data_IF_000691566224
#
_entry.id   IF_000691566224
#
_cell.length_a   1.000
_cell.length_b   1.000
_cell.length_c   1.000
_cell.angle_alpha   90.00
_cell.angle_beta   90.00
_cell.angle_gamma   90.00
#
_symmetry.space_group_name_H-M   'P 1'
#
loop_
_entity.id
_entity.type
_entity.pdbx_description
1 polymer ?
#
# COMPACT_ATOMS: atom_id res chain seq x y z
N UNK A 1 -1.52 75.25 17.76
CA UNK A 1 -0.76 74.67 17.21
C UNK A 1 -0.81 72.74 17.15
N UNK A 2 -1.69 72.71 16.12
CA UNK A 2 -2.41 71.00 15.70
C UNK A 2 -1.33 70.70 15.48
N UNK A 3 -1.21 69.54 16.37
CA UNK A 3 -0.90 68.47 15.45
C UNK A 3 -1.34 66.84 14.76
N UNK A 4 -1.73 67.09 13.85
CA UNK A 4 -2.46 65.99 12.80
C UNK A 4 -1.24 64.69 13.41
N UNK A 5 -1.85 63.59 13.79
CA UNK A 5 -1.79 61.97 13.67
C UNK A 5 -2.50 61.31 12.65
N UNK A 6 -1.51 60.55 11.97
CA UNK A 6 -1.79 59.93 10.68
C UNK A 6 -2.46 58.48 11.40
N UNK A 7 -3.60 57.91 10.98
CA UNK A 7 -3.88 57.12 10.83
C UNK A 7 -3.14 55.84 9.83
N UNK A 8 -2.50 54.95 10.79
CA UNK A 8 -1.63 54.24 9.48
C UNK A 8 -2.79 52.74 9.52
N UNK A 9 -2.91 52.75 7.85
CA UNK A 9 -4.06 51.38 7.48
C UNK A 9 -3.21 50.02 7.85
N UNK A 10 -3.72 49.54 8.34
CA UNK A 10 -4.43 47.66 8.46
C UNK A 10 -4.25 46.91 7.05
N UNK A 11 -3.46 46.59 6.54
CA UNK A 11 -4.08 45.85 5.37
C UNK A 11 -3.15 44.60 5.03
N UNK A 12 -2.94 43.82 5.76
CA UNK A 12 -2.23 42.69 6.02
C UNK A 12 -2.85 41.36 6.48
N UNK A 13 -4.23 40.82 6.03
CA UNK A 13 -4.65 39.36 6.82
C UNK A 13 -5.47 38.58 5.39
N UNK A 14 -5.72 38.92 5.01
CA UNK A 14 -6.07 37.77 3.33
C UNK A 14 -5.74 37.25 2.24
N UNK A 15 -4.30 37.13 2.03
CA UNK A 15 -3.65 36.75 1.34
C UNK A 15 -3.35 35.04 1.97
N UNK A 16 -3.33 35.01 2.74
CA UNK A 16 -2.53 33.30 3.10
C UNK A 16 -3.72 32.63 3.52
N UNK A 17 -4.77 32.74 3.33
CA UNK A 17 -5.69 31.49 3.17
C UNK A 17 -6.23 30.91 1.99
N UNK A 18 -6.47 32.24 0.96
CA UNK A 18 -6.82 31.74 -0.33
C UNK A 18 -5.48 30.74 -1.06
N UNK A 19 -4.10 31.36 -0.87
CA UNK A 19 -3.27 30.62 -1.35
C UNK A 19 -3.52 29.14 -0.86
N UNK A 20 -4.12 28.74 0.64
CA UNK A 20 -3.48 27.61 1.20
C UNK A 20 -4.86 26.58 0.53
N UNK A 21 -6.08 27.72 0.18
CA UNK A 21 -7.26 26.26 -0.21
C UNK A 21 -6.95 26.43 -2.14
N UNK A 22 -5.98 27.52 -2.43
CA UNK A 22 -5.80 27.20 -3.52
C UNK A 22 -5.13 25.66 -4.38
N UNK A 23 -4.05 25.59 -3.26
CA UNK A 23 -3.09 24.76 -3.22
C UNK A 23 -3.77 23.47 -3.11
N UNK A 24 -4.53 23.28 -2.06
CA UNK A 24 -5.17 21.88 -1.74
C UNK A 24 -6.03 21.70 -3.31
N UNK A 25 -6.67 22.13 -3.42
CA UNK A 25 -7.72 22.10 -4.64
C UNK A 25 -6.78 21.74 -5.85
N UNK A 26 -6.17 22.54 -5.93
CA UNK A 26 -5.41 22.41 -7.04
C UNK A 26 -4.72 20.67 -7.07
N UNK A 27 -4.18 20.37 -5.91
CA UNK A 27 -3.47 19.07 -5.53
C UNK A 27 -4.58 18.22 -5.35
N UNK A 28 -6.02 18.17 -5.20
CA UNK A 28 -7.16 17.15 -5.55
C UNK A 28 -7.27 17.20 -7.16
N UNK A 29 -7.09 17.98 -8.29
CA UNK A 29 -7.48 18.02 -9.29
C UNK A 29 -6.29 17.49 -10.35
N UNK A 30 -5.30 17.13 -9.76
CA UNK A 30 -3.72 16.77 -10.39
C UNK A 30 -3.16 15.56 -9.71
N UNK A 31 -4.26 14.75 -8.65
CA UNK A 31 -3.34 13.41 -8.17
C UNK A 31 -3.36 12.61 -8.59
N UNK A 32 -4.51 12.59 -9.73
CA UNK A 32 -4.22 11.48 -10.80
C UNK A 32 -4.95 12.06 -12.45
N UNK A 33 -3.94 12.81 -12.65
CA UNK A 33 -4.11 13.88 -13.85
C UNK A 33 -2.87 13.87 -14.91
N UNK A 34 -2.59 13.49 -15.39
CA UNK A 34 -1.64 13.52 -16.43
C UNK A 34 -2.11 13.69 -17.98
N UNK A 35 -1.81 14.67 -19.16
CA UNK A 35 -2.16 14.66 -20.55
C UNK A 35 -3.80 14.26 -20.39
N UNK A 36 -3.77 13.24 -21.36
CA UNK A 36 -5.55 12.49 -21.21
C UNK A 36 -5.58 12.03 -19.60
N UNK A 37 -5.45 11.65 -19.11
CA UNK A 37 -5.11 10.51 -18.02
C UNK A 37 -6.10 11.78 -16.95
N UNK A 38 -7.44 11.47 -16.63
CA UNK A 38 -7.76 12.65 -15.39
C UNK A 38 -9.01 11.14 -15.33
N UNK A 39 -8.94 10.85 -13.90
CA UNK A 39 -9.34 10.18 -12.85
C UNK A 39 -10.34 10.95 -11.69
N UNK A 40 -11.26 11.45 -11.81
CA UNK A 40 -12.27 11.81 -10.64
C UNK A 40 -11.40 11.07 -9.31
N UNK A 41 -11.95 11.85 -8.47
CA UNK A 41 -11.87 11.25 -6.97
C UNK A 41 -12.77 10.31 -6.59
N UNK A 42 -11.77 9.56 -5.43
CA UNK A 42 -12.97 8.03 -5.13
C UNK A 42 -14.23 8.97 -4.42
N UNK A 43 -15.19 7.91 -4.68
CA UNK A 43 -16.99 8.14 -3.82
C UNK A 43 -17.15 7.31 -3.31
N UNK A 44 -18.20 7.23 -2.15
CA UNK A 44 -19.02 6.21 -1.42
C UNK A 44 -20.14 6.01 -2.13
N UNK A 45 -20.31 7.40 -2.34
CA UNK A 45 -21.79 7.46 -3.31
C UNK A 45 -21.75 6.78 -5.19
N UNK A 46 -20.50 6.24 -4.91
CA UNK A 46 -20.39 5.84 -6.75
C UNK A 46 -21.06 4.77 -6.75
N UNK A 47 -21.77 4.21 -8.18
CA UNK A 47 -22.75 3.19 -7.80
C UNK A 47 -21.79 2.07 -8.23
N UNK A 48 -22.35 0.90 -7.92
CA UNK A 48 -22.10 -0.21 -7.87
C UNK A 48 -21.68 -1.02 -9.18
N UNK A 49 -20.84 -1.68 -9.90
CA UNK A 49 -20.86 -2.22 -11.28
C UNK A 49 -22.38 -3.45 -11.41
N UNK A 50 -22.57 -3.62 -12.24
CA UNK A 50 -23.70 -4.59 -12.56
C UNK A 50 -23.09 -5.73 -12.30
N UNK A 51 -21.83 -6.15 -12.91
CA UNK A 51 -21.30 -7.48 -13.49
C UNK A 51 -19.60 -6.83 -13.12
N UNK A 52 -18.87 -7.47 -12.55
CA UNK A 52 -17.54 -7.34 -12.67
C UNK A 52 -16.72 -7.70 -13.46
N UNK A 53 -15.85 -6.51 -13.84
CA UNK A 53 -15.27 -6.26 -14.97
C UNK A 53 -13.67 -5.87 -14.78
N UNK A 54 -13.32 -6.87 -14.97
CA UNK A 54 -11.15 -6.87 -14.41
C UNK A 54 -10.67 -5.88 -15.53
N UNK A 55 -11.14 -5.67 -16.66
CA UNK A 55 -10.57 -4.55 -17.69
C UNK A 55 -10.65 -3.41 -17.23
N UNK A 56 -11.74 -2.84 -16.47
CA UNK A 56 -11.92 -1.74 -15.69
C UNK A 56 -11.12 -1.56 -14.21
N UNK A 57 -11.38 -2.42 -13.55
CA UNK A 57 -10.12 -2.16 -12.18
C UNK A 57 -8.65 -2.26 -13.06
N UNK A 58 -8.39 -2.45 -14.06
CA UNK A 58 -6.71 -2.52 -14.92
C UNK A 58 -6.27 -1.37 -14.85
N UNK A 59 -7.34 -1.11 -15.57
CA UNK A 59 -7.24 0.73 -16.59
C UNK A 59 -7.20 1.64 -15.54
N UNK A 60 -7.94 1.87 -14.24
CA UNK A 60 -7.51 2.38 -12.79
C UNK A 60 -6.28 2.22 -12.36
N UNK A 61 -6.23 1.03 -12.33
CA UNK A 61 -4.65 0.91 -12.04
C UNK A 61 -3.95 1.00 -12.50
N UNK A 62 -3.41 1.15 -14.08
CA UNK A 62 -2.23 1.45 -15.30
C UNK A 62 -2.30 2.80 -15.18
N UNK A 63 -3.94 3.54 -15.28
CA UNK A 63 -3.87 5.02 -15.56
C UNK A 63 -3.32 6.08 -14.40
N UNK A 64 -3.93 5.25 -13.19
CA UNK A 64 -3.09 5.95 -11.75
C UNK A 64 -1.86 5.89 -11.60
N UNK A 65 -1.04 4.69 -12.11
CA UNK A 65 0.54 4.77 -11.73
C UNK A 65 0.82 5.61 -12.62
N UNK A 66 0.56 5.54 -13.54
CA UNK A 66 1.28 6.44 -15.08
C UNK A 66 1.11 7.70 -14.48
N UNK A 67 -0.55 8.47 -14.08
CA UNK A 67 -0.55 10.01 -13.96
C UNK A 67 0.37 10.28 -12.63
N UNK A 68 0.45 9.08 -11.72
CA UNK A 68 1.53 9.59 -10.10
C UNK A 68 2.56 10.19 -11.14
N UNK A 69 3.35 9.26 -11.75
CA UNK A 69 4.89 8.85 -12.00
C UNK A 69 4.95 10.32 -12.88
N UNK A 70 4.43 10.53 -13.97
CA UNK A 70 4.75 11.92 -14.62
C UNK A 70 4.32 13.16 -13.77
N UNK A 71 3.55 12.97 -13.31
CA UNK A 71 2.95 14.16 -12.63
C UNK A 71 3.66 14.70 -11.38
N UNK A 72 3.91 13.58 -10.48
CA UNK A 72 4.44 13.48 -9.35
C UNK A 72 6.15 13.60 -9.13
N UNK A 73 6.57 12.62 -10.00
CA UNK A 73 8.04 11.98 -10.29
C UNK A 73 8.54 11.84 -8.90
N UNK A 74 8.06 11.12 -7.97
CA UNK A 74 8.35 10.82 -6.91
C UNK A 74 7.89 9.05 -6.74
N UNK A 75 8.30 7.86 -6.16
CA UNK A 75 7.91 7.10 -5.77
C UNK A 75 6.98 7.04 -4.31
N UNK A 76 5.88 6.37 -4.68
CA UNK A 76 4.80 6.56 -3.44
C UNK A 76 4.57 5.38 -3.16
N UNK A 77 4.55 5.03 -1.67
CA UNK A 77 3.84 3.85 -0.99
C UNK A 77 2.54 3.85 -1.73
N UNK A 78 1.59 4.19 -1.71
CA UNK A 78 0.36 4.57 -1.89
C UNK A 78 -0.27 3.77 -3.59
N UNK A 79 0.65 4.50 -4.15
CA UNK A 79 0.08 4.85 -5.98
C UNK A 79 1.20 3.61 -6.70
N UNK A 80 2.53 3.85 -7.18
CA UNK A 80 3.12 3.37 -8.10
C UNK A 80 4.15 2.70 -7.56
N UNK A 81 4.51 2.88 -6.55
CA UNK A 81 4.75 1.92 -5.76
C UNK A 81 3.92 0.48 -5.47
N UNK A 82 3.24 0.62 -4.97
CA UNK A 82 1.78 -0.44 -4.83
C UNK A 82 1.59 -1.27 -6.42
N UNK A 83 1.43 -0.10 -7.21
CA UNK A 83 1.24 -0.90 -8.41
C UNK A 83 2.79 -1.58 -8.74
N UNK A 84 3.44 -1.52 -8.83
CA UNK A 84 4.93 -2.29 -9.14
C UNK A 84 4.49 -3.30 -8.00
N UNK A 85 4.27 -3.63 -6.39
CA UNK A 85 4.30 -4.26 -5.58
C UNK A 85 3.30 -5.57 -6.38
N UNK A 86 2.20 -4.95 -6.86
CA UNK A 86 1.16 -5.73 -7.13
C UNK A 86 1.05 -6.42 -8.74
N UNK A 87 1.21 -5.33 -9.71
CA UNK A 87 0.75 -5.45 -11.18
C UNK A 87 1.84 -6.57 -11.91
N UNK A 88 3.02 -6.66 -11.18
CA UNK A 88 3.79 -7.55 -11.80
C UNK A 88 3.17 -9.25 -11.74
N UNK A 89 2.96 -9.80 -10.51
CA UNK A 89 2.14 -10.88 -10.47
C UNK A 89 0.82 -11.21 -10.99
N UNK A 90 0.76 -10.06 -11.90
CA UNK A 90 -0.73 -10.52 -12.55
C UNK A 90 -0.39 -10.53 -13.73
N UNK A 91 1.22 -10.21 -14.21
CA UNK A 91 1.59 -10.85 -15.44
C UNK A 91 1.06 -12.23 -16.47
N UNK A 92 0.51 -13.14 -15.65
CA UNK A 92 0.26 -14.39 -16.33
C UNK A 92 -1.60 -14.10 -16.83
N UNK A 93 -2.63 -13.29 -16.21
CA UNK A 93 -3.69 -12.98 -16.42
C UNK A 93 -4.40 -11.83 -17.00
N UNK A 94 -3.02 -10.82 -16.92
CA UNK A 94 -3.20 -9.52 -17.36
C UNK A 94 -2.50 -9.34 -18.47
N UNK A 95 -1.92 -10.24 -18.93
CA UNK A 95 -0.60 -9.80 -20.07
C UNK A 95 0.93 -8.90 -18.70
N UNK A 96 1.81 -8.60 -19.67
CA UNK A 96 3.21 -7.40 -19.35
C UNK A 96 3.14 -6.47 -18.59
N UNK A 97 3.21 -6.04 -17.51
CA UNK A 97 2.81 -4.78 -17.19
C UNK A 97 3.79 -3.93 -17.40
N UNK A 98 3.16 -2.41 -17.39
CA UNK A 98 4.06 -1.02 -18.13
C UNK A 98 5.67 -0.70 -17.60
N UNK A 99 6.52 -1.04 -18.95
CA UNK A 99 7.73 -0.70 -18.96
C UNK A 99 8.27 0.77 -18.64
N UNK A 100 7.31 1.47 -18.72
CA UNK A 100 7.34 3.25 -17.90
C UNK A 100 7.56 3.11 -16.81
N UNK A 101 6.79 1.98 -15.41
CA UNK A 101 6.47 2.52 -14.50
C UNK A 101 7.92 1.94 -13.80
N UNK A 102 8.30 0.77 -14.01
CA UNK A 102 9.68 -0.28 -13.99
C UNK A 102 10.97 1.38 -14.26
N UNK A 103 11.00 1.59 -15.43
CA UNK A 103 12.03 2.26 -15.80
C UNK A 103 12.48 3.55 -14.91
N UNK A 104 10.94 4.09 -14.56
CA UNK A 104 10.90 5.21 -13.66
C UNK A 104 11.39 4.31 -12.51
N UNK A 105 11.53 3.36 -11.99
CA UNK A 105 12.12 2.84 -10.30
C UNK A 105 13.26 2.43 -10.34
N UNK A 106 13.70 2.57 -11.91
CA UNK A 106 15.16 2.12 -12.05
C UNK A 106 15.75 3.25 -12.05
N UNK A 107 15.77 4.39 -12.40
CA UNK A 107 15.79 5.85 -12.13
C UNK A 107 15.72 6.41 -11.12
N UNK A 108 14.81 6.29 -9.99
CA UNK A 108 14.48 6.40 -8.48
C UNK A 108 15.95 5.49 -7.94
N UNK A 109 16.12 4.89 -8.08
CA UNK A 109 17.13 4.18 -7.92
C UNK A 109 17.96 4.43 -7.94
N UNK A 110 18.95 4.73 -9.27
CA UNK A 110 20.21 5.52 -9.76
C UNK A 110 19.84 6.90 -8.80
N UNK A 111 18.76 7.99 -8.01
CA UNK A 111 18.52 8.98 -7.49
C UNK A 111 19.20 8.92 -6.23
N UNK A 112 18.76 7.73 -5.68
CA UNK A 112 18.98 6.80 -3.97
C UNK A 112 19.99 6.87 -4.10
N UNK A 113 21.14 6.14 -5.16
CA UNK A 113 22.17 6.32 -5.01
C UNK A 113 23.29 7.22 -4.66
N UNK A 114 22.81 8.41 -5.51
CA UNK A 114 23.51 10.16 -5.60
C UNK A 114 23.11 10.65 -4.64
N UNK A 115 21.90 10.04 -3.72
CA UNK A 115 21.85 10.87 -2.42
C UNK A 115 22.51 10.59 -0.98
N UNK A 116 23.00 11.15 0.00
CA UNK A 116 23.53 11.03 1.10
C UNK A 116 22.74 10.11 2.11
N UNK A 117 23.62 8.79 2.31
CA UNK A 117 22.50 8.15 3.46
C UNK A 117 22.24 8.41 4.40
N UNK A 118 22.27 9.59 5.22
CA UNK A 118 22.13 10.01 5.90
C UNK A 118 20.53 10.59 6.18
N UNK A 119 20.48 11.10 4.75
CA UNK A 119 19.02 11.29 4.51
C UNK A 119 18.01 10.68 3.61
N UNK A 120 18.84 9.53 3.12
CA UNK A 120 17.62 8.19 3.32
C UNK A 120 17.26 7.26 3.68
N UNK A 121 18.11 7.63 5.45
CA UNK A 121 17.46 7.32 6.60
C UNK A 121 16.36 8.27 7.35
N UNK A 122 16.53 9.19 6.61
CA UNK A 122 15.42 10.13 7.19
C UNK A 122 13.84 10.00 6.89
N UNK A 123 12.94 10.97 7.38
CA UNK A 123 11.00 11.02 6.90
C UNK A 123 10.98 9.56 6.64
N UNK A 124 9.95 9.82 5.03
CA UNK A 124 9.57 8.69 4.63
C UNK A 124 10.30 8.09 3.43
N UNK A 125 11.45 7.99 3.08
CA UNK A 125 12.67 7.68 2.33
C UNK A 125 13.18 6.34 2.98
N UNK A 126 13.13 5.52 3.68
CA UNK A 126 13.23 4.59 4.05
C UNK A 126 12.16 3.54 3.61
N UNK A 127 10.78 3.59 4.01
CA UNK A 127 9.63 2.88 3.27
C UNK A 127 9.64 3.12 1.91
N UNK A 128 10.11 4.72 0.91
CA UNK A 128 10.01 4.67 -0.05
C UNK A 128 11.41 3.49 -1.17
N UNK A 129 12.26 3.32 -0.54
CA UNK A 129 13.50 2.18 -0.83
C UNK A 129 12.78 0.95 -0.58
N UNK A 130 12.13 0.72 0.50
CA UNK A 130 11.42 -0.39 0.36
C UNK A 130 10.49 -1.15 -0.39
N UNK A 131 9.94 -0.19 -0.42
CA UNK A 131 8.58 -0.49 -1.59
C UNK A 131 9.41 -0.63 -3.66
N UNK A 132 10.08 0.82 -3.31
CA UNK A 132 11.21 0.79 -4.44
C UNK A 132 12.32 -1.07 -4.98
N UNK A 133 12.72 -1.64 -3.66
CA UNK A 133 13.16 -2.77 -3.70
C UNK A 133 12.16 -4.08 -3.76
N UNK A 134 11.15 -3.83 -3.10
CA UNK A 134 9.79 -4.85 -3.58
C UNK A 134 9.49 -5.00 -4.70
N UNK A 135 9.16 -3.59 -5.44
CA UNK A 135 8.60 -3.62 -6.75
C UNK A 135 9.41 -4.38 -7.68
N UNK A 136 11.13 -3.73 -7.94
CA UNK A 136 12.04 -4.56 -8.63
C UNK A 136 12.04 -5.99 -8.36
N UNK A 137 11.72 -6.31 -7.55
CA UNK A 137 11.90 -8.15 -6.58
C UNK A 137 10.45 -9.12 -7.60
N UNK A 138 9.30 -7.95 -7.37
CA UNK A 138 7.97 -8.75 -7.91
C UNK A 138 8.13 -8.49 -9.58
N UNK A 139 8.80 -7.93 -10.12
CA UNK A 139 8.93 -7.78 -11.55
C UNK A 139 10.21 -8.73 -11.77
N UNK A 140 11.54 -8.89 -11.21
CA UNK A 140 12.34 -9.69 -11.54
C UNK A 140 11.40 -11.39 -11.28
N UNK A 141 10.18 -11.77 -9.99
CA UNK A 141 9.80 -12.80 -10.17
C UNK A 141 9.03 -13.29 -10.83
N UNK A 142 8.10 -11.98 -11.47
CA UNK A 142 6.75 -12.66 -12.35
C UNK A 142 6.91 -12.20 -13.63
N UNK A 143 8.08 -11.39 -14.13
CA UNK A 143 7.94 -10.97 -15.49
C UNK A 143 9.02 -11.56 -16.39
N UNK A 144 10.39 -11.55 -15.43
CA UNK A 144 11.78 -11.84 -16.28
C UNK A 144 12.40 -12.94 -15.75
N UNK A 145 11.67 -13.74 -14.66
CA UNK A 145 12.13 -14.72 -14.37
C UNK A 145 13.42 -14.48 -13.41
N UNK A 146 14.16 -14.22 -13.47
CA UNK A 146 15.68 -13.78 -13.07
C UNK A 146 15.93 -12.65 -12.27
N UNK A 147 16.69 -12.45 -11.23
CA UNK A 147 17.07 -11.31 -10.59
C UNK A 147 18.70 -10.75 -10.87
N UNK A 148 18.04 -9.23 -11.13
CA UNK A 148 18.59 -8.43 -12.30
C UNK A 148 19.50 -7.57 -11.06
N UNK A 149 20.52 -6.97 -12.02
CA UNK A 149 21.37 -6.29 -11.22
C UNK A 149 20.97 -5.02 -10.42
N UNK A 150 19.41 -4.40 -10.81
CA UNK A 150 19.28 -3.36 -10.56
C UNK A 150 18.24 -3.60 -9.36
N UNK A 151 17.62 -5.10 -9.32
CA UNK A 151 16.91 -5.55 -8.33
C UNK A 151 17.95 -5.71 -6.70
N UNK A 152 19.36 -6.99 -7.49
CA UNK A 152 19.89 -6.55 -6.96
C UNK A 152 21.00 -5.25 -5.79
N UNK A 153 21.03 -4.25 -6.49
CA UNK A 153 21.31 -3.15 -5.83
C UNK A 153 20.57 -2.33 -5.36
N UNK A 154 18.52 -2.17 -5.18
CA UNK A 154 17.72 -1.91 -4.51
C UNK A 154 18.01 -2.82 -2.98
N UNK A 155 17.69 -3.70 -3.26
CA UNK A 155 18.04 -4.96 -2.11
C UNK A 155 19.43 -4.20 -1.13
N UNK A 156 20.64 -4.38 -1.67
CA UNK A 156 21.70 -3.39 -1.20
C UNK A 156 21.23 -2.17 -0.56
N UNK A 157 20.71 -0.99 -1.36
CA UNK A 157 20.29 0.06 -0.39
C UNK A 157 19.74 -0.27 0.20
N UNK A 158 18.39 -1.07 0.32
CA UNK A 158 17.25 -1.60 1.36
C UNK A 158 17.98 -1.70 2.44
N UNK A 159 19.33 -2.50 2.75
CA UNK A 159 19.84 -2.81 3.69
C UNK A 159 20.35 -1.76 4.66
N UNK A 160 21.51 -0.78 3.50
CA UNK A 160 22.12 0.01 4.01
C UNK A 160 21.30 1.19 4.51
N UNK A 161 19.63 1.12 4.44
CA UNK A 161 19.34 1.84 5.23
C UNK A 161 18.75 1.91 6.36
N UNK A 162 18.61 0.45 6.69
CA UNK A 162 17.73 -0.52 8.11
C UNK A 162 18.45 -0.14 9.30
N UNK A 163 17.17 0.52 9.96
CA UNK A 163 17.24 0.90 11.38
C UNK A 163 18.05 -0.23 12.28
N UNK A 164 18.66 0.26 13.58
CA UNK A 164 19.11 -0.46 14.15
C UNK A 164 18.01 -1.27 14.88
N UNK A 165 17.24 -1.02 15.48
CA UNK A 165 16.07 -2.37 15.46
C UNK A 165 16.11 -3.46 14.76
N UNK A 166 16.66 -3.28 13.52
CA UNK A 166 16.01 -4.29 12.04
C UNK A 166 15.06 -3.80 11.45
N UNK A 167 14.46 -2.58 11.53
CA UNK A 167 13.27 -2.40 10.96
C UNK A 167 13.75 -1.10 9.55
N UNK A 168 12.71 -0.46 9.35
CA UNK A 168 12.43 0.52 8.08
C UNK A 168 11.93 1.44 8.80
N UNK A 169 11.81 2.99 8.41
CA UNK A 169 10.91 4.08 8.74
C UNK A 169 11.25 5.04 9.50
N UNK A 170 10.67 5.85 10.00
CA UNK A 170 11.03 6.49 10.91
C UNK A 170 9.68 7.74 10.97
N UNK A 171 8.61 7.34 10.37
CA UNK A 171 7.63 8.15 10.44
C UNK A 171 6.11 7.41 10.85
N UNK A 172 5.24 7.41 11.40
CA UNK A 172 4.30 6.85 11.83
C UNK A 172 3.06 7.88 11.09
N UNK A 173 3.02 8.41 10.20
CA UNK A 173 2.14 9.76 10.04
C UNK A 173 0.98 9.37 9.18
N UNK A 174 1.01 8.41 8.49
CA UNK A 174 -0.05 8.24 7.15
C UNK A 174 -0.66 6.35 7.07
N UNK A 175 -1.42 6.16 8.21
CA UNK A 175 -1.78 4.79 8.04
C UNK A 175 -2.63 4.51 7.02
N UNK A 176 -2.61 3.20 5.88
CA UNK A 176 -1.81 2.01 6.75
C UNK A 176 -0.50 2.00 6.17
N UNK A 177 -0.25 2.37 5.20
CA UNK A 177 1.15 2.61 4.41
C UNK A 177 2.29 3.06 5.31
N UNK A 178 2.13 4.15 6.07
CA UNK A 178 3.64 4.94 7.02
C UNK A 178 3.09 4.53 8.06
N UNK A 179 2.29 3.76 8.69
CA UNK A 179 1.42 3.73 10.19
C UNK A 179 2.55 3.18 11.03
N UNK A 180 3.45 2.68 10.45
CA UNK A 180 4.21 2.07 11.35
C UNK A 180 5.59 1.20 10.97
N UNK A 181 6.53 1.18 11.55
CA UNK A 181 8.31 0.80 11.30
C UNK A 181 7.57 -0.65 10.99
N UNK A 182 6.47 -1.62 11.61
CA UNK A 182 6.07 -2.66 10.96
C UNK A 182 6.23 -2.73 9.59
N UNK A 183 5.06 -1.96 9.01
CA UNK A 183 4.50 -2.10 7.73
C UNK A 183 5.75 -2.08 6.79
N UNK A 184 6.30 -0.84 6.53
CA UNK A 184 7.62 -0.65 5.69
C UNK A 184 8.45 -2.22 6.19
N UNK A 185 8.63 -2.41 7.50
CA UNK A 185 9.52 -3.77 7.54
C UNK A 185 9.00 -5.00 7.06
N UNK A 186 7.72 -4.85 6.67
CA UNK A 186 7.13 -6.36 5.97
C UNK A 186 7.01 -5.92 4.24
N UNK A 187 7.45 -4.54 4.12
CA UNK A 187 7.64 -4.58 2.73
C UNK A 187 8.88 -4.78 2.52
N UNK A 188 9.92 -4.52 3.52
CA UNK A 188 11.44 -4.87 2.99
C UNK A 188 11.77 -6.07 3.10
N UNK A 189 10.91 -6.83 3.76
CA UNK A 189 10.76 -8.84 4.01
C UNK A 189 10.20 -9.52 2.89
N UNK A 190 9.34 -8.86 2.64
CA UNK A 190 8.70 -9.06 0.93
C UNK A 190 9.42 -8.89 -0.12
N UNK A 191 10.33 -7.72 -0.07
CA UNK A 191 10.80 -7.77 -0.86
C UNK A 191 12.03 -8.87 -1.29
N UNK A 192 12.69 -9.13 0.06
CA UNK A 192 13.46 -10.10 -0.27
C UNK A 192 13.55 -11.48 -0.10
N UNK A 193 12.26 -12.04 0.15
CA UNK A 193 11.39 -13.25 -0.01
C UNK A 193 11.09 -13.59 -1.14
N UNK A 194 11.24 -12.42 -1.93
CA UNK A 194 10.07 -12.02 -3.95
C UNK A 194 11.36 -12.62 -4.58
N UNK A 195 12.79 -11.87 -4.69
CA UNK A 195 13.67 -11.40 -5.34
C UNK A 195 14.39 -13.17 -5.81
N UNK A 196 14.31 -13.42 -6.77
CA UNK A 196 14.93 -15.00 -7.24
C UNK A 196 15.79 -14.99 -6.58
N UNK A 197 16.15 -16.25 -6.34
CA UNK A 197 17.51 -16.53 -5.45
C UNK A 197 17.89 -15.80 -4.12
N UNK A 198 17.21 -14.91 -3.91
CA UNK A 198 18.29 -13.72 -3.44
C UNK A 198 18.42 -14.36 -1.83
N UNK A 199 17.31 -14.80 -1.42
CA UNK A 199 17.06 -15.21 0.18
C UNK A 199 17.56 -15.89 0.53
N UNK A 200 17.83 -17.52 -0.47
CA UNK A 200 18.50 -18.21 -0.38
C UNK A 200 20.45 -18.06 -0.58
N UNK A 201 20.46 -17.09 -0.78
CA UNK A 201 22.23 -16.92 -0.90
C UNK A 201 22.19 -15.93 0.10
N UNK A 202 21.66 -14.99 0.82
CA UNK A 202 21.71 -14.31 1.70
C UNK A 202 20.99 -13.85 2.92
N UNK A 203 19.97 -15.04 3.34
CA UNK A 203 19.46 -14.99 4.31
C UNK A 203 20.47 -15.19 5.75
N UNK A 204 21.31 -15.45 5.21
CA UNK A 204 21.90 -15.45 7.01
C UNK A 204 22.87 -14.61 7.26
N UNK A 205 22.59 -13.11 6.49
CA UNK A 205 23.05 -11.86 6.45
C UNK A 205 22.52 -11.38 8.19
N UNK A 206 23.78 -11.09 8.89
CA UNK A 206 22.94 -10.40 9.94
C UNK A 206 21.83 -9.03 9.86
N UNK A 207 22.01 -8.13 9.29
CA UNK A 207 20.60 -7.46 8.68
C UNK A 207 19.41 -8.07 8.60
N UNK A 208 19.34 -9.17 7.71
CA UNK A 208 18.23 -9.99 7.53
C UNK A 208 17.99 -10.59 8.68
N UNK A 209 19.03 -10.99 9.63
CA UNK A 209 18.36 -12.23 11.43
C UNK A 209 17.96 -11.08 11.94
N UNK A 210 18.54 -9.43 12.47
CA UNK A 210 18.11 -8.59 12.85
C UNK A 210 16.25 -7.97 12.48
N UNK A 211 15.86 -8.13 11.12
CA UNK A 211 14.82 -8.12 10.48
C UNK A 211 13.41 -9.27 11.22
N UNK A 212 13.84 -10.35 11.11
CA UNK A 212 13.78 -11.74 10.96
C UNK A 212 13.02 -11.49 12.76
N UNK A 213 14.30 -10.87 13.91
CA UNK A 213 13.95 -10.67 15.11
C UNK A 213 12.67 -9.78 15.61
N UNK A 214 12.94 -8.63 14.88
CA UNK A 214 12.19 -7.26 14.46
C UNK A 214 10.37 -8.09 14.43
N UNK A 215 10.28 -8.80 13.51
CA UNK A 215 9.26 -8.94 12.64
C UNK A 215 8.45 -10.20 13.80
N UNK A 216 8.84 -11.19 14.06
CA UNK A 216 8.53 -12.17 15.30
C UNK A 216 8.37 -11.69 16.34
N UNK A 217 9.29 -10.40 16.88
CA UNK A 217 8.74 -9.99 18.09
C UNK A 217 7.30 -9.03 18.36
N UNK A 218 7.33 -8.20 17.13
CA UNK A 218 7.16 -6.61 17.69
C UNK A 218 5.84 -5.78 16.64
N UNK A 219 4.38 -7.16 16.41
CA UNK A 219 3.43 -7.19 15.90
C UNK A 219 2.42 -5.92 16.86
N UNK A 220 2.11 -4.77 16.36
CA UNK A 220 1.71 -4.48 17.60
C UNK A 220 0.29 -4.14 17.26
N UNK A 221 -0.46 -4.65 16.21
CA UNK A 221 -2.02 -4.97 16.54
C UNK A 221 -2.47 -5.86 15.26
N UNK A 222 -3.94 -6.39 14.71
CA UNK A 222 -4.29 -7.51 13.91
C UNK A 222 -3.88 -6.98 12.68
N UNK A 223 -3.59 -5.57 12.02
CA UNK A 223 -2.93 -5.51 10.83
C UNK A 223 -1.64 -5.34 10.68
N UNK A 224 -0.64 -5.64 11.47
CA UNK A 224 0.62 -5.96 11.70
C UNK A 224 0.50 -7.77 11.73
N UNK A 225 -0.11 -8.03 12.03
CA UNK A 225 -0.31 -9.81 12.16
C UNK A 225 -0.70 -10.40 10.80
N UNK A 226 -1.36 -9.85 10.27
CA UNK A 226 -1.79 -10.23 8.88
C UNK A 226 -0.66 -9.98 7.45
N UNK A 227 -0.15 -8.81 8.58
CA UNK A 227 1.27 -8.50 6.88
C UNK A 227 2.71 -9.61 7.42
N UNK A 228 2.54 -9.94 8.83
CA UNK A 228 3.78 -10.92 8.89
C UNK A 228 3.03 -12.42 8.59
N UNK A 229 1.55 -12.91 8.92
CA UNK A 229 1.40 -13.99 7.58
C UNK A 229 1.57 -13.80 6.38
N UNK A 230 1.65 -12.61 5.86
CA UNK A 230 1.53 -12.33 4.12
C UNK A 230 3.05 -12.18 4.56
N UNK A 231 4.21 -11.93 4.86
CA UNK A 231 5.34 -12.34 4.61
C UNK A 231 5.76 -13.89 4.71
N UNK A 232 5.17 -14.43 5.90
CA UNK A 232 5.50 -16.21 6.30
C UNK A 232 4.83 -17.25 4.84
N UNK A 233 4.50 -16.52 4.20
CA UNK A 233 3.26 -17.27 2.82
C UNK A 233 4.95 -17.83 1.88
N UNK A 234 6.10 -16.31 1.66
CA UNK A 234 6.60 -16.36 0.83
C UNK A 234 8.35 -16.54 1.88
N UNK A 235 8.29 -16.29 2.75
CA UNK A 235 9.38 -16.88 3.85
C UNK A 235 9.59 -18.13 4.39
N UNK A 236 9.97 -19.61 3.99
CA UNK A 236 9.52 -20.61 4.65
C UNK A 236 10.65 -20.54 5.59
N UNK A 237 10.03 -21.15 6.89
CA UNK A 237 10.32 -21.30 7.94
C UNK A 237 10.55 -19.82 8.82
N UNK A 238 9.93 -18.60 8.38
CA UNK A 238 9.99 -17.31 9.25
C UNK A 238 9.23 -17.48 10.58
N UNK A 239 7.67 -18.64 10.75
CA UNK A 239 7.18 -18.74 11.46
C UNK A 239 6.75 -20.07 11.72
N UNK A 240 6.57 -20.44 12.72
CA UNK A 240 5.97 -22.03 13.48
C UNK A 240 4.78 -22.53 12.51
N UNK A 241 4.57 -24.02 12.51
CA UNK A 241 3.30 -23.95 12.01
C UNK A 241 2.31 -23.25 12.61
N UNK A 242 2.11 -23.48 14.20
CA UNK A 242 1.33 -23.28 15.09
C UNK A 242 0.60 -21.96 14.91
N UNK A 243 1.66 -21.11 14.78
CA UNK A 243 1.66 -19.50 15.07
C UNK A 243 1.07 -19.05 13.83
N UNK A 244 1.64 -20.03 12.44
CA UNK A 244 0.97 -19.52 11.22
C UNK A 244 -0.37 -19.61 11.42
N UNK A 245 -0.74 -20.48 11.86
CA UNK A 245 -2.10 -21.34 12.17
C UNK A 245 -3.22 -20.48 13.02
N UNK A 246 -2.49 -19.66 14.21
CA UNK A 246 -3.36 -19.15 14.71
C UNK A 246 -3.36 -17.46 14.24
N UNK A 247 -2.19 -17.19 13.34
CA UNK A 247 -3.02 -15.72 12.60
C UNK A 247 -3.69 -16.17 11.79
N UNK A 248 -4.08 -17.34 11.03
CA UNK A 248 -5.16 -17.67 10.09
C UNK A 248 -6.14 -17.17 10.62
N UNK A 249 -6.24 -18.38 11.56
CA UNK A 249 -7.75 -17.52 12.58
C UNK A 249 -7.71 -16.51 12.88
N UNK A 250 -7.02 -15.80 13.42
CA UNK A 250 -7.47 -14.36 13.83
C UNK A 250 -7.69 -13.61 12.59
N UNK A 251 -6.97 -13.64 11.69
CA UNK A 251 -7.58 -13.25 10.13
C UNK A 251 -9.42 -13.33 10.03
N UNK A 252 -9.59 -15.06 9.55
CA UNK A 252 -10.81 -15.50 9.37
C UNK A 252 -11.91 -14.58 11.06
N UNK A 253 -11.41 -14.62 11.95
CA UNK A 253 -12.40 -13.98 13.01
C UNK A 253 -12.53 -13.03 13.13
N UNK A 254 -12.19 -11.71 12.44
CA UNK A 254 -12.10 -10.63 11.90
C UNK A 254 -13.21 -10.38 10.84
N UNK A 255 -13.97 -11.27 10.13
CA UNK A 255 -14.83 -11.66 8.97
C UNK A 255 -16.22 -11.09 9.21
N UNK A 256 -17.04 -9.91 8.32
CA UNK A 256 -17.55 -9.28 8.83
C UNK A 256 -18.85 -10.39 8.24
N UNK A 257 -19.86 -9.98 8.84
CA UNK A 257 -21.50 -10.83 8.36
C UNK A 257 -22.02 -10.67 7.09
N UNK A 258 -21.37 -9.48 6.13
CA UNK A 258 -21.65 -9.15 4.81
C UNK A 258 -20.56 -9.90 3.80
N UNK A 259 -19.65 -10.88 4.60
CA UNK A 259 -18.16 -11.49 3.55
C UNK A 259 -17.11 -11.21 3.54
N UNK A 260 -16.75 -9.52 3.70
CA UNK A 260 -15.92 -8.84 3.73
C UNK A 260 -14.51 -8.60 5.03
N UNK A 261 -13.96 -7.88 4.75
CA UNK A 261 -13.29 -7.02 6.02
C UNK A 261 -13.43 -5.71 5.92
N UNK A 262 -12.69 -5.23 7.36
CA UNK A 262 -12.85 -3.98 7.01
C UNK A 262 -11.89 -3.53 7.82
N UNK A 263 -10.84 -2.20 7.01
CA UNK A 263 -9.32 -2.13 8.09
C UNK A 263 -9.27 -1.48 9.40
N UNK A 264 -10.16 -0.92 9.19
CA UNK A 264 -10.51 -0.12 10.84
C UNK A 264 -11.12 -1.00 12.05
N UNK A 265 -11.48 -2.29 11.45
CA UNK A 265 -11.13 -3.46 12.76
C UNK A 265 -10.23 -4.41 12.87
N UNK A 266 -8.94 -3.82 12.39
CA UNK A 266 -7.58 -4.45 12.59
C UNK A 266 -6.62 -3.56 13.61
N UNK A 267 -7.04 -2.89 13.93
CA UNK A 267 -6.04 -1.79 14.99
C UNK A 267 -7.47 -1.02 15.68
N UNK A 268 -6.93 -0.60 16.71
CA UNK A 268 -7.62 0.25 17.81
C UNK A 268 -7.16 1.52 17.04
N UNK A 269 -8.16 2.91 16.80
CA UNK A 269 -7.91 4.21 16.65
C UNK A 269 -6.33 5.07 16.92
N UNK A 270 -6.10 4.30 18.45
CA UNK A 270 -4.46 4.68 19.17
C UNK A 270 -3.39 4.20 18.27
N UNK A 271 -3.97 3.25 17.74
CA UNK A 271 -2.80 1.98 17.24
C UNK A 271 -2.47 2.71 15.69
N UNK A 272 -3.16 3.50 15.05
CA UNK A 272 -2.89 3.75 13.96
C UNK A 272 -1.89 5.39 14.06
N UNK A 273 -1.01 5.11 13.31
CA UNK A 273 0.06 6.53 13.50
C UNK A 273 0.02 6.75 14.72
N UNK A 274 0.32 6.34 15.74
CA UNK A 274 0.64 6.45 17.29
C UNK A 274 -0.86 7.33 18.04
N UNK A 275 -1.36 6.95 17.41
CA UNK A 275 -2.96 7.78 17.79
C UNK A 275 -3.00 9.12 16.68
N UNK A 276 -2.70 9.75 15.91
CA UNK A 276 -2.44 10.42 15.31
C UNK A 276 -3.67 10.69 14.30
N UNK A 277 -4.58 9.78 14.60
CA UNK A 277 -5.77 9.89 13.93
C UNK A 277 -6.82 9.28 14.77
N UNK A 278 -6.78 9.09 15.65
CA UNK A 278 -7.88 8.82 16.97
C UNK A 278 -9.06 9.37 17.20
N UNK A 279 -9.11 10.57 16.95
CA UNK A 279 -10.04 11.76 17.28
C UNK A 279 -10.60 11.78 16.11
N UNK A 280 -9.92 11.40 14.91
CA UNK A 280 -11.01 11.60 13.08
C UNK A 280 -11.87 10.31 13.39
N UNK A 281 -11.17 8.93 14.07
CA UNK A 281 -11.70 7.43 13.69
C UNK A 281 -12.79 7.42 14.82
N UNK A 282 -12.55 7.79 15.79
CA UNK A 282 -13.77 7.91 16.74
C UNK A 282 -14.95 9.07 16.17
N UNK A 283 -15.11 9.71 15.43
CA UNK A 283 -15.65 10.50 15.01
C UNK A 283 -16.96 10.05 13.94
N UNK A 284 -15.92 9.10 12.96
CA UNK A 284 -16.67 8.61 12.21
C UNK A 284 -18.43 7.71 12.66
N UNK A 285 -19.47 8.07 12.10
CA UNK A 285 -20.66 7.59 12.93
C UNK A 285 -20.73 6.14 12.82
N UNK A 286 -19.91 5.50 12.29
CA UNK A 286 -19.97 3.87 11.57
C UNK A 286 -18.66 2.85 12.31
N UNK A 287 -17.93 3.96 13.30
CA UNK A 287 -16.63 3.17 13.80
C UNK A 287 -17.24 1.91 14.65
N UNK A 288 -18.00 1.64 15.47
CA UNK A 288 -18.58 0.90 16.04
C UNK A 288 -18.66 -0.60 15.34
N UNK A 289 -19.12 -0.31 14.05
CA UNK A 289 -19.22 -1.68 12.80
C UNK A 289 -19.45 -0.98 11.43
N UNK A 290 -18.24 -0.44 11.12
CA UNK A 290 -17.25 -0.20 9.83
C UNK A 290 -17.74 -1.26 8.51
N UNK A 291 -18.44 -0.61 7.94
CA UNK A 291 -18.34 -1.41 6.45
C UNK A 291 -17.08 -2.10 6.20
N UNK A 292 -17.70 -3.18 5.49
CA UNK A 292 -16.34 -3.91 4.62
C UNK A 292 -16.27 -2.89 4.00
N UNK A 293 -14.93 -3.41 3.49
CA UNK A 293 -13.83 -1.93 2.09
C UNK A 293 -13.06 -2.91 1.04
N UNK A 294 -12.80 -2.69 0.42
CA UNK A 294 -11.99 -3.09 -0.54
C UNK A 294 -10.46 -3.74 -0.48
N UNK A 295 -10.22 -2.64 0.18
CA UNK A 295 -8.27 -2.69 0.78
C UNK A 295 -8.36 -4.16 1.54
N UNK A 296 -9.31 -4.21 2.71
CA UNK A 296 -8.87 -5.07 3.58
C UNK A 296 -9.57 -6.33 3.36
N UNK A 297 -10.05 -6.42 2.60
CA UNK A 297 -11.29 -7.50 1.80
C UNK A 297 -10.05 -8.19 0.60
N UNK A 298 -9.70 -7.46 -0.16
CA UNK A 298 -8.80 -7.52 -0.89
C UNK A 298 -7.51 -8.36 -0.46
N UNK A 299 -6.92 -8.10 0.77
CA UNK A 299 -5.56 -8.25 1.41
C UNK A 299 -5.76 -9.92 2.16
N UNK A 300 -6.63 -9.84 2.78
CA UNK A 300 -7.10 -10.45 3.75
C UNK A 300 -7.56 -12.04 2.94
N UNK A 301 -8.28 -11.72 1.66
CA UNK A 301 -8.09 -12.95 0.87
C UNK A 301 -7.07 -13.46 0.12
N UNK A 302 -6.24 -12.21 -0.10
CA UNK A 302 -4.91 -12.95 -0.62
C UNK A 302 -4.15 -13.24 -0.35
N UNK A 303 -4.20 -12.96 0.92
CA UNK A 303 -2.88 -13.72 2.19
C UNK A 303 -3.30 -15.03 2.89
N UNK A 304 -4.43 -15.15 3.29
CA UNK A 304 -5.58 -16.39 3.26
C UNK A 304 -5.02 -17.39 2.36
N UNK A 305 -5.69 -17.27 1.19
CA UNK A 305 -5.07 -17.82 -0.05
C UNK A 305 -4.03 -18.36 -0.42
N UNK A 306 -2.40 -17.26 0.30
CA UNK A 306 -1.48 -17.76 -0.08
C UNK A 306 -0.96 -18.59 0.92
N UNK A 307 -1.57 -18.35 2.21
CA UNK A 307 -1.30 -19.41 3.35
C UNK A 307 -1.89 -20.76 3.35
N UNK A 308 -2.63 -21.05 2.03
CA UNK A 308 -3.04 -22.36 2.24
C UNK A 308 -4.55 -22.45 2.61
N UNK A 309 -5.20 -21.36 3.00
CA UNK A 309 -6.56 -21.47 2.92
C UNK A 309 -7.44 -21.87 1.38
N UNK A 310 -8.10 -23.02 1.32
CA UNK A 310 -9.03 -23.63 0.18
C UNK A 310 -9.49 -22.63 -0.58
N UNK A 311 -9.56 -22.36 -1.63
CA UNK A 311 -10.55 -21.37 -2.34
C UNK A 311 -12.43 -21.68 -1.96
N UNK A 312 -12.64 -23.00 -1.99
CA UNK A 312 -14.03 -23.38 -1.57
C UNK A 312 -13.85 -23.23 -0.09
N UNK A 313 -13.30 -22.83 0.91
CA UNK A 313 -13.93 -22.58 1.88
C UNK A 313 -15.28 -21.12 1.95
N UNK A 314 -15.85 -21.52 2.75
CA UNK A 314 -17.11 -20.77 2.36
C UNK A 314 -16.89 -19.29 3.13
N UNK A 315 -15.71 -19.14 4.39
CA UNK A 315 -15.96 -17.60 4.45
C UNK A 315 -14.79 -17.25 3.07
N UNK A 316 -13.80 -17.78 2.13
CA UNK A 316 -13.48 -17.33 1.68
C UNK A 316 -14.54 -16.76 0.30
N UNK A 317 -15.38 -17.98 -0.26
CA UNK A 317 -15.97 -17.82 -1.51
C UNK A 317 -17.05 -16.73 -0.98
N UNK A 318 -17.69 -15.94 0.22
CA UNK A 318 -18.55 -15.04 0.95
C UNK A 318 -17.21 -13.56 0.73
N UNK A 319 -16.30 -13.69 0.74
CA UNK A 319 -15.45 -12.31 0.36
C UNK A 319 -15.30 -12.57 -0.86
N UNK A 320 -15.12 -13.67 -1.63
CA UNK A 320 -14.94 -13.85 -3.52
C UNK A 320 -16.43 -12.77 -3.80
N UNK A 321 -17.44 -13.28 -3.49
CA UNK A 321 -19.17 -12.95 -3.52
C UNK A 321 -19.01 -11.11 -3.34
N UNK A 322 -18.68 -10.84 -2.41
CA UNK A 322 -18.61 -9.74 -1.54
C UNK A 322 -17.70 -8.82 -3.14
N UNK A 323 -16.86 -8.87 -3.12
CA UNK A 323 -15.63 -8.27 -3.99
C UNK A 323 -16.21 -8.30 -5.18
N UNK A 324 -16.75 -9.15 -6.33
CA UNK A 324 -17.46 -9.51 -7.43
C UNK A 324 -18.67 -7.96 -7.17
N UNK A 325 -19.51 -8.23 -6.59
CA UNK A 325 -20.70 -7.18 -6.31
C UNK A 325 -20.46 -5.87 -5.68
N UNK A 326 -19.37 -5.16 -5.59
CA UNK A 326 -19.18 -4.12 -4.93
C UNK A 326 -18.35 -3.41 -5.56
N UNK A 327 -17.58 -3.77 -6.80
CA UNK A 327 -16.71 -2.89 -7.64
C UNK A 327 -17.49 -1.76 -8.08
N UNK A 328 -17.06 -0.39 -7.93
CA UNK A 328 -17.60 0.44 -8.61
C UNK A 328 -17.60 0.57 -9.71
N UNK A 329 -18.38 1.78 -11.03
CA UNK A 329 -18.64 1.97 -12.20
C UNK A 329 -17.23 2.21 -12.93
N UNK A 330 -16.48 2.90 -11.95
CA UNK A 330 -14.81 3.51 -12.23
C UNK A 330 -13.82 1.87 -12.22
N UNK A 331 -14.65 0.65 -12.48
CA UNK A 331 -13.91 -0.10 -11.80
C UNK A 331 -12.98 -0.20 -10.51
N UNK A 332 -13.05 0.69 -9.74
CA UNK A 332 -12.28 0.14 -8.22
C UNK A 332 -12.94 -0.19 -6.82
N UNK A 333 -12.64 -0.39 -5.81
CA UNK A 333 -13.19 -0.75 -4.61
C UNK A 333 -12.90 0.45 -3.98
N UNK A 334 -13.95 1.36 -3.49
CA UNK A 334 -13.85 2.49 -2.70
C UNK A 334 -13.50 1.88 -1.30
N UNK A 335 -12.58 2.66 -0.61
CA UNK A 335 -12.25 2.16 0.87
C UNK A 335 -12.08 3.87 1.70
N UNK A 336 -12.78 4.06 2.46
CA UNK A 336 -12.43 5.21 3.20
C UNK A 336 -10.95 5.49 3.80
N UNK A 337 -10.43 6.37 3.59
CA UNK A 337 -9.22 6.98 4.24
C UNK A 337 -9.11 6.31 5.78
N UNK A 338 -8.18 6.19 6.35
CA UNK A 338 -7.67 6.62 7.54
C UNK A 338 -7.31 7.92 7.85
N UNK A 339 -6.78 8.32 7.13
CA UNK A 339 -6.36 10.40 6.93
C UNK A 339 -7.34 10.86 6.41
N UNK A 340 -7.76 10.86 5.36
CA UNK A 340 -8.19 11.58 4.80
C UNK A 340 -9.37 10.93 3.49
N UNK A 341 -10.73 11.62 3.42
CA UNK A 341 -11.21 11.11 1.99
C UNK A 341 -11.47 11.69 0.78
N UNK A 342 -10.56 12.84 0.73
CA UNK A 342 -9.80 13.59 -0.43
C UNK A 342 -8.97 13.18 -1.75
N UNK A 343 -8.37 12.12 -1.03
CA UNK A 343 -7.27 11.09 -1.93
C UNK A 343 -7.87 9.78 -2.75
N UNK A 344 -7.39 9.25 -3.34
CA UNK A 344 -7.46 8.14 -3.88
C UNK A 344 -6.38 7.02 -2.48
N UNK A 345 -5.47 7.34 -2.03
CA UNK A 345 -4.67 6.65 -1.90
C UNK A 345 -4.27 5.02 -1.36
N UNK A 346 -5.79 4.93 -0.80
CA UNK A 346 -6.35 3.51 0.25
C UNK A 346 -7.17 2.58 -0.78
N UNK A 347 -8.23 3.77 -1.75
CA UNK A 347 -8.88 2.99 -2.90
C UNK A 347 -7.58 2.53 -4.12
N UNK A 348 -6.62 2.64 -4.16
CA UNK A 348 -5.44 2.47 -5.16
C UNK A 348 -5.08 1.08 -4.79
N UNK A 349 -4.75 0.96 -3.73
CA UNK A 349 -4.46 -0.26 -3.08
C UNK A 349 -5.77 -1.50 -3.26
N UNK A 350 -6.84 -0.61 -2.52
CA UNK A 350 -8.20 -1.26 -2.23
C UNK A 350 -8.67 -1.67 -3.85
N UNK A 351 -7.81 -1.39 -4.91
CA UNK A 351 -8.74 -2.00 -5.93
C UNK A 351 -7.58 -2.56 -6.42
N UNK A 352 -5.82 -2.97 -6.29
CA UNK A 352 -4.71 -3.11 -6.85
C UNK A 352 -5.05 -4.88 -5.89
N UNK A 353 -5.94 -4.92 -4.66
CA UNK A 353 -5.49 -6.33 -3.81
C UNK A 353 -7.00 -6.97 -3.76
N UNK A 354 -7.59 -6.71 -4.22
CA UNK A 354 -9.06 -7.28 -4.94
C UNK A 354 -8.72 -8.19 -6.08
N UNK A 355 -7.68 -7.52 -7.05
CA UNK A 355 -7.69 -8.02 -8.34
C UNK A 355 -6.24 -9.41 -8.18
N UNK A 356 -5.70 -8.93 -7.27
CA UNK A 356 -4.47 -10.03 -6.76
C UNK A 356 -5.37 -10.91 -6.12
N UNK A 357 -5.99 -10.70 -5.11
CA UNK A 357 -6.97 -12.01 -4.61
C UNK A 357 -7.90 -12.67 -5.63
N UNK A 358 -8.57 -12.18 -6.49
CA UNK A 358 -9.54 -13.01 -7.31
C UNK A 358 -8.98 -13.60 -8.48
N UNK A 359 -7.50 -13.33 -8.62
CA UNK A 359 -6.51 -14.11 -9.61
C UNK A 359 -6.13 -15.28 -8.97
N UNK A 360 -5.81 -15.22 -7.33
CA UNK A 360 -5.22 -16.16 -6.47
C UNK A 360 -6.34 -17.19 -6.52
N UNK A 361 -7.80 -16.70 -6.61
CA UNK A 361 -9.14 -17.39 -6.93
C UNK A 361 -9.45 -17.90 -7.99
N UNK A 362 -8.46 -18.03 -9.08
CA UNK A 362 -8.77 -18.26 -10.60
C UNK A 362 -9.89 -18.25 -11.02
N UNK A 363 -10.01 -16.38 -10.88
CA UNK A 363 -11.33 -15.38 -11.94
C UNK A 363 -10.61 -14.59 -12.42
N UNK A 364 -8.93 -14.59 -12.55
CA UNK A 364 -8.95 -13.47 -13.64
C UNK A 364 -8.83 -14.51 -14.81
N UNK A 365 -8.91 -15.08 -15.89
CA UNK A 365 -8.64 -15.39 -17.20
C UNK A 365 -7.16 -15.25 -17.65
N UNK A 366 -6.34 -16.17 -17.35
CA UNK A 366 -5.32 -16.46 -18.38
C UNK A 366 -5.28 -16.13 -19.92
N UNK A 367 -4.49 -15.07 -20.24
CA UNK A 367 -4.58 -14.80 -21.53
C UNK A 367 -3.28 -15.37 -22.35
#
# INVERSE_FOLDING_TARGET
MERKRHVGVWILVLTLGTVIAQDQDLHLKHQYHSGEISIPPASESEPFLRKFSPALAVAYMEEGATAWTRERKCLSCHTNGTYLVARPSLTRSLGRPSEEIRNFAVQQLKEFRSTDLEKLRSGIRPTQVAYLAQGLAEWDAHVTGKLSPETEDALGLMLEVQGESGDWGNTDAWPPFESSNYQSTTVAALAMATAPGWLAARGQDGAVEKMKRYLQTGSPHDYGRLLLLWVSTRWPGLLEGEVKQALVENVLGHQRKDGGWSIRSFAAPEEWGRGNRAEKLRSEDQFQDPPSDGHQTGLCLLVLRQAGVPAADPRLQRAVKWLLSHQRESGRWWTRSLNTDKFHFITYSGTCYPLLALDTCGLLAPR
#
